data_IF_331546887506
#
_entry.id   IF_331546887506
#
_cell.length_a   1.000
_cell.length_b   1.000
_cell.length_c   1.000
_cell.angle_alpha   90.00
_cell.angle_beta   90.00
_cell.angle_gamma   90.00
#
_symmetry.space_group_name_H-M   'P 1'
#
loop_
_entity.id
_entity.type
_entity.pdbx_description
1 polymer ?
#
# COMPACT_ATOMS: atom_id res chain seq x y z
N UNK A 1 20.54 20.84 18.32
CA UNK A 1 19.35 19.67 18.01
C UNK A 1 19.90 18.31 17.92
N UNK A 2 19.44 16.96 18.20
CA UNK A 2 19.93 15.87 18.03
C UNK A 2 19.89 15.47 16.61
N UNK A 3 20.94 14.98 16.13
CA UNK A 3 21.10 14.34 14.62
C UNK A 3 20.16 12.85 14.64
N UNK A 4 19.53 12.24 15.96
CA UNK A 4 18.51 11.35 16.12
C UNK A 4 17.61 11.42 14.90
N UNK A 5 16.94 12.85 15.31
CA UNK A 5 15.66 13.42 14.61
C UNK A 5 15.68 13.49 13.19
N UNK A 6 16.76 14.04 12.67
CA UNK A 6 17.05 13.75 11.10
C UNK A 6 16.88 12.49 10.53
N UNK A 7 17.46 12.03 11.36
CA UNK A 7 17.44 10.37 10.52
C UNK A 7 15.88 9.38 10.40
N UNK A 8 15.58 10.03 11.53
CA UNK A 8 14.01 9.19 11.67
C UNK A 8 13.30 10.00 10.65
N UNK A 9 13.18 11.06 10.79
CA UNK A 9 12.40 11.74 9.31
C UNK A 9 13.10 11.55 7.95
N UNK A 10 14.16 11.70 7.56
CA UNK A 10 14.42 11.48 6.13
C UNK A 10 14.13 9.31 5.63
N UNK A 11 14.34 8.52 7.01
CA UNK A 11 13.32 7.17 6.70
C UNK A 11 11.48 7.21 6.36
N UNK A 12 11.11 8.01 7.63
CA UNK A 12 9.69 8.22 7.20
C UNK A 12 9.18 8.63 5.53
N UNK A 13 9.94 9.84 5.64
CA UNK A 13 10.15 10.66 3.84
C UNK A 13 10.52 9.59 2.78
N UNK A 14 11.50 8.99 3.52
CA UNK A 14 11.89 7.94 2.37
C UNK A 14 10.69 6.29 2.37
N UNK A 15 9.95 5.87 3.20
CA UNK A 15 8.95 5.19 3.36
C UNK A 15 7.78 5.62 2.88
N UNK A 16 7.68 6.79 2.94
CA UNK A 16 6.24 7.53 2.24
C UNK A 16 5.92 7.78 0.52
N UNK A 17 7.60 7.96 0.45
CA UNK A 17 7.73 8.40 -1.36
C UNK A 17 7.28 6.80 -1.40
N UNK A 18 8.35 5.79 -1.28
CA UNK A 18 8.65 4.28 -1.86
C UNK A 18 6.75 4.08 -2.07
N UNK A 19 5.73 4.44 -1.24
CA UNK A 19 4.05 4.03 -0.63
C UNK A 19 3.74 4.57 -1.53
N UNK A 20 3.85 5.87 -2.30
CA UNK A 20 3.55 7.31 -3.00
C UNK A 20 3.72 6.58 -4.57
N UNK A 21 5.07 6.18 -4.55
CA UNK A 21 5.50 5.22 -6.26
C UNK A 21 4.29 4.22 -6.44
N UNK A 22 4.15 3.41 -5.06
CA UNK A 22 3.32 2.25 -5.58
C UNK A 22 2.27 1.96 -6.06
N UNK A 23 1.80 3.05 -5.25
CA UNK A 23 0.09 3.45 -5.23
C UNK A 23 -0.16 4.06 -7.01
N UNK A 24 1.02 5.03 -7.17
CA UNK A 24 1.02 5.26 -8.66
C UNK A 24 1.13 4.64 -10.00
N UNK A 25 1.86 3.56 -9.11
CA UNK A 25 1.96 2.57 -10.43
C UNK A 25 0.85 1.32 -10.09
N UNK A 26 0.19 0.88 -9.56
CA UNK A 26 -1.20 0.25 -9.32
C UNK A 26 -2.25 1.08 -9.79
N UNK A 27 -2.41 2.31 -10.06
CA UNK A 27 -3.01 3.45 -10.67
C UNK A 27 -2.95 3.28 -12.01
N UNK A 28 -1.73 3.58 -12.65
CA UNK A 28 -1.44 2.98 -13.95
C UNK A 28 -2.00 1.51 -14.31
N UNK A 29 -1.80 1.18 -13.62
CA UNK A 29 -2.28 -0.66 -13.47
C UNK A 29 -3.28 -1.02 -14.40
N UNK A 30 -4.45 -0.46 -13.10
CA UNK A 30 -5.51 -0.15 -13.45
C UNK A 30 -5.90 1.00 -14.64
N UNK A 31 -5.62 1.81 -15.17
CA UNK A 31 -5.77 2.49 -16.19
C UNK A 31 -6.25 1.25 -17.24
N UNK A 32 -7.48 2.30 -17.55
CA UNK A 32 -8.47 1.50 -18.64
C UNK A 32 -8.91 1.86 -20.00
N UNK A 33 -7.87 3.23 -20.07
CA UNK A 33 -8.25 4.57 -20.71
C UNK A 33 -6.84 4.01 -22.09
N UNK A 34 -6.06 3.38 -22.07
CA UNK A 34 -5.23 2.98 -23.20
C UNK A 34 -5.96 1.84 -24.10
N UNK A 35 -6.94 0.89 -23.51
CA UNK A 35 -7.94 -0.03 -23.91
C UNK A 35 -8.61 0.87 -24.53
N UNK A 36 -9.22 1.88 -24.12
CA UNK A 36 -10.79 2.17 -24.86
C UNK A 36 -10.35 2.92 -25.92
N UNK A 37 -8.92 3.94 -26.48
CA UNK A 37 -8.29 4.50 -26.81
C UNK A 37 -7.99 3.52 -28.22
N UNK A 38 -7.55 2.42 -27.66
CA UNK A 38 -7.13 1.10 -29.05
C UNK A 38 -8.79 0.79 -29.44
N UNK A 39 -9.69 0.32 -28.80
CA UNK A 39 -11.05 0.06 -29.35
C UNK A 39 -11.35 1.05 -30.01
N UNK A 40 -11.41 2.57 -29.79
CA UNK A 40 -11.82 3.72 -30.82
C UNK A 40 -10.87 4.21 -32.17
N UNK A 41 -9.48 3.16 -31.94
CA UNK A 41 -8.38 3.27 -32.96
C UNK A 41 -9.00 2.37 -34.42
N UNK A 42 -9.12 1.11 -33.64
CA UNK A 42 -9.47 0.29 -34.34
C UNK A 42 -11.18 0.17 -35.12
N UNK A 43 -11.88 0.87 -34.82
CA UNK A 43 -13.52 1.34 -35.23
C UNK A 43 -13.17 1.37 -36.28
N UNK A 44 -12.32 2.04 -37.37
CA UNK A 44 -12.07 2.57 -38.26
C UNK A 44 -11.45 1.47 -39.00
N UNK A 45 -11.15 -0.06 -39.06
CA UNK A 45 -10.82 -1.15 -39.26
C UNK A 45 -11.87 -2.57 -38.92
N UNK A 46 -11.31 -3.69 -39.52
CA UNK A 46 -12.30 -4.46 -39.78
C UNK A 46 -12.99 -5.04 -38.25
N UNK A 47 -13.80 -5.51 -38.22
CA UNK A 47 -14.59 -6.10 -36.45
C UNK A 47 -13.50 -6.55 -35.81
N UNK A 48 -12.74 -7.86 -36.47
CA UNK A 48 -12.55 -8.68 -35.31
C UNK A 48 -10.93 -7.93 -34.78
N UNK A 49 -10.86 -6.52 -34.87
CA UNK A 49 -9.99 -6.54 -34.40
C UNK A 49 -10.28 -5.20 -33.06
N UNK A 50 -11.77 -4.90 -33.29
CA UNK A 50 -12.44 -4.76 -32.50
C UNK A 50 -12.86 -5.55 -31.44
N UNK A 51 -13.30 -6.69 -31.68
CA UNK A 51 -13.56 -7.46 -30.88
C UNK A 51 -12.60 -8.31 -29.77
N UNK A 52 -11.16 -8.17 -30.66
CA UNK A 52 -10.12 -8.57 -29.65
C UNK A 52 -10.16 -7.46 -28.47
N UNK A 53 -10.02 -6.03 -28.85
CA UNK A 53 -9.59 -4.81 -28.09
C UNK A 53 -10.77 -5.06 -26.79
N UNK A 54 -11.88 -5.50 -27.14
CA UNK A 54 -12.68 -5.33 -26.36
C UNK A 54 -12.67 -6.59 -25.66
N UNK A 55 -12.03 -7.81 -25.52
CA UNK A 55 -12.21 -9.03 -24.86
C UNK A 55 -11.24 -8.73 -23.94
N UNK A 56 -10.04 -7.84 -24.44
CA UNK A 56 -8.59 -7.43 -23.52
C UNK A 56 -9.51 -6.38 -22.66
N UNK A 57 -10.18 -5.92 -22.73
CA UNK A 57 -10.86 -4.40 -21.63
C UNK A 57 -11.83 -5.72 -20.72
N UNK A 58 -12.31 -6.46 -21.23
CA UNK A 58 -13.54 -7.35 -20.57
C UNK A 58 -12.45 -8.15 -19.19
N UNK A 59 -11.02 -8.80 -20.10
CA UNK A 59 -10.36 -9.19 -19.11
C UNK A 59 -9.95 -8.26 -17.93
N UNK A 60 -9.37 -7.13 -17.99
CA UNK A 60 -8.54 -5.98 -17.29
C UNK A 60 -9.92 -6.12 -16.46
N UNK A 61 -10.93 -5.11 -16.67
CA UNK A 61 -12.45 -5.06 -15.56
C UNK A 61 -12.35 -6.42 -14.78
N UNK A 62 -12.34 -7.48 -15.54
CA UNK A 62 -12.24 -8.85 -14.26
C UNK A 62 -11.37 -8.76 -13.33
N UNK A 63 -10.08 -8.90 -13.95
CA UNK A 63 -8.89 -8.67 -13.12
C UNK A 63 -9.02 -7.49 -11.59
N UNK A 64 -9.54 -6.59 -12.36
CA UNK A 64 -9.85 -5.55 -11.19
C UNK A 64 -10.77 -5.65 -10.21
N UNK A 65 -12.06 -6.40 -10.54
CA UNK A 65 -12.75 -7.04 -9.59
C UNK A 65 -11.80 -7.76 -8.78
N UNK A 66 -11.59 -9.25 -9.31
CA UNK A 66 -10.76 -9.85 -8.65
C UNK A 66 -9.74 -9.36 -7.19
N UNK A 67 -8.75 -7.95 -7.29
CA UNK A 67 -8.08 -7.41 -6.83
C UNK A 67 -8.96 -6.60 -6.04
N UNK A 68 -10.28 -5.82 -6.04
CA UNK A 68 -11.30 -5.08 -5.01
C UNK A 68 -11.63 -6.67 -4.35
N UNK A 69 -12.13 -7.64 -4.61
CA UNK A 69 -12.60 -8.90 -3.88
C UNK A 69 -11.38 -9.51 -2.59
N UNK A 70 -9.98 -9.53 -3.22
CA UNK A 70 -9.00 -9.67 -2.79
C UNK A 70 -8.33 -8.82 -1.64
N UNK A 71 -8.96 -7.19 -1.38
CA UNK A 71 -8.91 -6.13 -0.95
C UNK A 71 -8.99 -6.60 0.70
N UNK A 72 -7.76 -6.59 1.54
CA UNK A 72 -7.96 -6.52 3.20
C UNK A 72 -8.85 -5.75 3.52
N UNK A 73 -9.76 -6.47 4.48
CA UNK A 73 -11.15 -5.69 5.07
C UNK A 73 -12.13 -5.23 4.24
N UNK A 74 -11.93 -5.51 3.01
CA UNK A 74 -13.84 -5.15 1.68
C UNK A 74 -14.32 -5.94 2.52
N UNK A 75 -14.46 -7.28 3.77
CA UNK A 75 -15.80 -7.60 3.58
C UNK A 75 -16.42 -6.98 4.77
N UNK A 76 -15.51 -6.68 5.83
CA UNK A 76 -15.99 -5.92 7.33
C UNK A 76 -16.72 -4.38 7.23
N UNK A 77 -17.26 -4.40 8.24
CA UNK A 77 -18.15 -3.14 8.21
C UNK A 77 -17.34 -1.86 8.82
N UNK A 78 -17.20 -1.19 8.16
CA UNK A 78 -16.57 0.46 8.64
C UNK A 78 -16.26 0.07 10.28
N UNK A 79 -17.27 0.36 11.31
CA UNK A 79 -17.52 0.17 12.80
C UNK A 79 -15.93 -0.90 12.94
N UNK A 80 -16.24 -2.16 12.20
CA UNK A 80 -15.05 -4.06 12.87
C UNK A 80 -13.82 -2.86 11.86
N UNK A 81 -13.30 -2.34 11.00
CA UNK A 81 -12.09 -1.82 10.73
C UNK A 81 -11.76 -0.96 11.48
N UNK A 82 -12.48 0.38 12.03
CA UNK A 82 -12.30 0.80 13.25
C UNK A 82 -11.83 0.73 14.15
N UNK A 83 -12.52 -0.52 15.02
CA UNK A 83 -12.48 -1.01 16.42
C UNK A 83 -11.31 -1.73 15.99
N UNK A 84 -10.84 -2.82 14.92
CA UNK A 84 -9.09 -3.45 14.39
C UNK A 84 -8.45 -1.79 14.44
N UNK A 85 -8.55 -1.06 14.14
CA UNK A 85 -7.36 -0.05 13.60
C UNK A 85 -7.02 0.37 14.98
N UNK A 86 -8.01 0.75 15.93
CA UNK A 86 -8.07 0.98 17.56
C UNK A 86 -7.38 0.32 18.06
N UNK A 87 -7.83 -1.34 18.42
CA UNK A 87 -6.73 -2.24 19.05
C UNK A 87 -5.15 -2.71 18.51
N UNK A 88 -5.07 -2.38 17.07
CA UNK A 88 -3.50 -2.16 16.10
C UNK A 88 -3.01 -0.87 17.29
N UNK A 89 -3.37 0.30 17.03
CA UNK A 89 -3.20 1.37 17.77
C UNK A 89 -2.62 0.87 19.19
N UNK A 90 -3.29 0.55 19.94
CA UNK A 90 -2.95 0.30 21.67
C UNK A 90 -2.49 -0.87 21.81
N UNK A 91 -1.94 -1.48 20.74
CA UNK A 91 -0.86 -3.05 21.03
C UNK A 91 0.74 -2.21 20.40
N UNK A 92 0.30 -0.92 19.56
CA UNK A 92 1.86 -0.92 19.09
C UNK A 92 2.29 0.74 20.32
N UNK A 93 1.24 1.35 21.11
CA UNK A 93 1.59 2.07 22.10
C UNK A 93 2.27 1.07 23.24
N UNK A 94 1.22 0.14 23.54
CA UNK A 94 2.04 -1.18 24.80
C UNK A 94 3.07 -1.23 24.38
N UNK A 95 3.39 -2.04 23.19
CA UNK A 95 5.11 -2.73 23.25
C UNK A 95 5.96 -1.16 23.08
N UNK A 96 5.65 -0.70 22.49
CA UNK A 96 6.54 0.98 22.90
C UNK A 96 7.44 0.86 23.97
N UNK A 97 5.53 1.15 24.78
CA UNK A 97 5.99 1.56 26.22
C UNK A 97 6.63 0.15 27.21
N UNK A 98 6.51 -0.85 26.76
CA UNK A 98 7.19 -2.41 27.15
C UNK A 98 8.99 -2.02 26.72
N UNK A 99 9.35 -1.56 25.83
CA UNK A 99 10.45 -1.63 24.85
C UNK A 99 11.52 -0.32 25.51
N UNK A 100 10.51 0.76 25.92
CA UNK A 100 11.41 1.83 27.01
C UNK A 100 11.38 1.32 28.16
N UNK A 101 10.26 0.26 28.97
CA UNK A 101 10.51 0.15 30.45
C UNK A 101 12.18 -1.09 30.36
N UNK A 102 12.78 -1.39 29.30
CA UNK A 102 13.30 -2.72 28.96
C UNK A 102 14.78 -1.61 28.72
N UNK A 103 14.29 -0.61 28.33
CA UNK A 103 16.01 0.08 28.01
C UNK A 103 15.82 1.14 29.14
N UNK A 104 14.97 1.20 29.61
CA UNK A 104 15.61 2.77 31.22
C UNK A 104 16.00 1.33 31.99
N UNK A 105 16.00 0.06 32.29
CA UNK A 105 16.27 -1.19 33.26
C UNK A 105 17.81 -1.31 32.76
N UNK A 106 18.54 -0.92 31.89
CA UNK A 106 19.81 -0.99 31.84
C UNK A 106 20.26 -1.76 32.73
N UNK A 107 19.83 -3.80 32.65
CA UNK A 107 21.66 -4.15 32.91
C UNK A 107 22.05 -4.60 31.69
N UNK A 108 22.18 -3.71 30.80
CA UNK A 108 23.03 -3.73 29.32
C UNK A 108 24.11 -3.08 29.19
N UNK A 109 24.57 -1.81 30.41
CA UNK A 109 25.70 -1.69 30.69
C UNK A 109 26.89 -2.62 31.20
N UNK A 110 27.02 -3.61 29.28
CA UNK A 110 28.17 -4.53 29.79
C UNK A 110 29.54 -3.53 29.98
N UNK A 111 30.04 -3.26 30.51
CA UNK A 111 31.72 -2.68 30.69
C UNK A 111 32.35 -2.40 29.86
N UNK A 112 32.58 -1.16 28.95
CA UNK A 112 33.25 -0.69 28.00
C UNK A 112 34.47 -1.26 28.64
N UNK A 113 35.26 -2.70 28.02
CA UNK A 113 36.37 -3.12 28.35
C UNK A 113 37.78 -1.27 28.18
N UNK A 114 38.42 -1.82 29.36
CA UNK A 114 39.18 -0.98 29.44
C UNK A 114 40.26 -1.44 28.63
#
# INVERSE_FOLDING_TARGET
MTPSCDVKYMRLKAAMAVVQQKLEKEREECSLLPLVHDIIKCMDKDSQDVHQELAKLKTKIQEAREQIANMPGIDSSPVDQQQQLATLREQVRTKNQLLQKYKSLCMFDAPKAS
#
